data_IF_776048042313
#
_entry.id   IF_776048042313
#
_cell.length_a   1.000
_cell.length_b   1.000
_cell.length_c   1.000
_cell.angle_alpha   90.00
_cell.angle_beta   90.00
_cell.angle_gamma   90.00
#
_symmetry.space_group_name_H-M   'P 1'
#
loop_
_entity.id
_entity.type
_entity.pdbx_description
1 polymer ?
#
# COMPACT_ATOMS: atom_id res chain seq x y z
N UNK A 1 -23.28 36.20 -16.59
CA UNK A 1 -24.17 36.59 -15.71
C UNK A 1 -25.93 36.58 -16.07
N UNK A 2 -26.43 35.54 -15.52
CA UNK A 2 -27.61 35.80 -15.63
C UNK A 2 -28.81 35.81 -14.30
N UNK A 3 -29.09 37.20 -14.17
CA UNK A 3 -30.10 37.62 -12.81
C UNK A 3 -31.23 36.44 -12.36
N UNK A 4 -30.97 36.28 -10.98
CA UNK A 4 -31.62 35.24 -10.40
C UNK A 4 -32.78 36.25 -9.79
N UNK A 5 -33.85 36.50 -10.15
CA UNK A 5 -35.17 36.75 -9.41
C UNK A 5 -35.21 36.46 -8.46
N UNK A 6 -35.45 36.81 -7.20
CA UNK A 6 -36.36 36.72 -5.99
C UNK A 6 -37.60 37.14 -5.83
N UNK A 7 -38.56 36.24 -5.89
CA UNK A 7 -39.85 36.62 -5.38
C UNK A 7 -39.73 36.78 -3.56
N UNK A 8 -40.30 37.83 -2.96
CA UNK A 8 -40.29 38.20 -1.45
C UNK A 8 -42.09 37.74 -1.14
N UNK A 9 -42.29 36.84 -0.65
CA UNK A 9 -43.44 36.78 -0.05
C UNK A 9 -43.92 37.05 1.31
N UNK A 10 -43.90 37.97 1.81
CA UNK A 10 -44.14 38.31 3.51
C UNK A 10 -45.11 37.82 4.41
N UNK A 11 -44.50 36.55 5.06
CA UNK A 11 -45.40 36.23 6.48
C UNK A 11 -44.77 36.35 7.25
N UNK A 12 -45.44 36.82 8.63
CA UNK A 12 -44.87 37.21 9.30
C UNK A 12 -44.22 35.74 10.52
N UNK A 13 -43.46 35.39 10.03
CA UNK A 13 -42.63 34.50 11.17
C UNK A 13 -41.11 34.75 11.45
N UNK A 14 -41.05 34.69 12.44
CA UNK A 14 -39.15 35.23 12.99
C UNK A 14 -38.62 34.06 12.85
N UNK A 15 -38.52 33.18 11.79
CA UNK A 15 -37.96 31.98 11.31
C UNK A 15 -37.21 32.60 9.87
N UNK A 16 -36.18 33.24 10.79
CA UNK A 16 -35.07 33.86 9.46
C UNK A 16 -34.43 32.62 9.44
N UNK A 17 -34.10 31.73 8.27
CA UNK A 17 -33.29 30.81 8.26
C UNK A 17 -32.07 30.91 8.54
N UNK A 18 -31.57 30.62 10.06
CA UNK A 18 -30.25 29.96 10.29
C UNK A 18 -29.06 29.93 9.16
N UNK A 19 -28.23 31.03 8.58
CA UNK A 19 -27.63 30.82 7.48
C UNK A 19 -26.75 29.48 7.96
N UNK A 20 -27.09 28.08 7.31
CA UNK A 20 -26.41 26.90 7.07
C UNK A 20 -24.53 27.11 7.31
N UNK A 21 -23.86 26.24 8.39
CA UNK A 21 -22.48 26.93 8.70
C UNK A 21 -21.90 26.03 6.72
N UNK A 22 -21.14 27.03 6.59
CA UNK A 22 -20.61 26.33 5.09
C UNK A 22 -19.44 25.62 5.59
N UNK A 23 -19.38 24.93 5.19
CA UNK A 23 -18.05 23.46 5.67
C UNK A 23 -17.16 24.04 4.14
N UNK A 24 -15.82 24.39 4.63
CA UNK A 24 -14.79 24.42 3.45
C UNK A 24 -13.34 23.56 3.83
N UNK A 25 -12.89 23.23 3.10
CA UNK A 25 -11.68 22.82 3.10
C UNK A 25 -10.57 23.16 3.48
N UNK A 26 -9.84 23.18 4.39
CA UNK A 26 -8.49 23.72 5.25
C UNK A 26 -7.32 23.29 4.47
N UNK A 27 -7.40 22.03 4.18
CA UNK A 27 -5.79 21.46 3.69
C UNK A 27 -6.44 19.98 3.16
N UNK A 28 -5.51 19.02 2.44
CA UNK A 28 -5.63 18.21 1.87
C UNK A 28 -4.36 17.38 1.37
N UNK A 29 -4.15 15.88 1.91
CA UNK A 29 -3.02 15.02 1.17
C UNK A 29 -3.36 13.55 0.60
N UNK A 30 -2.65 13.71 -0.69
CA UNK A 30 -3.26 12.41 -1.15
C UNK A 30 -2.25 11.38 -1.48
N UNK A 31 -2.81 10.49 -1.34
CA UNK A 31 -1.78 8.99 -1.60
C UNK A 31 -2.75 8.33 -2.78
N UNK A 32 -1.16 7.55 -3.14
CA UNK A 32 -1.63 6.68 -4.29
C UNK A 32 -2.17 5.21 -3.86
N UNK A 33 -3.34 4.89 -4.70
CA UNK A 33 -3.93 3.18 -4.19
C UNK A 33 -3.52 2.68 -5.78
N UNK A 34 -2.48 1.75 -5.15
CA UNK A 34 -1.64 1.28 -6.40
C UNK A 34 -2.75 -0.35 -6.94
N UNK A 35 -2.95 -0.96 -7.83
CA UNK A 35 -3.48 -1.90 -8.04
C UNK A 35 -3.31 -3.12 -7.71
N UNK A 36 -4.31 -4.08 -7.08
CA UNK A 36 -4.22 -5.44 -6.59
C UNK A 36 -4.55 -6.55 -6.83
N UNK A 37 -5.16 -5.74 -8.11
CA UNK A 37 -5.73 -7.10 -9.50
C UNK A 37 -4.85 -6.64 -10.66
N UNK A 38 -5.24 -7.80 -11.63
CA UNK A 38 -4.70 -7.54 -12.90
C UNK A 38 -5.63 -6.55 -13.56
N UNK A 39 -6.18 -6.09 -12.92
CA UNK A 39 -7.45 -5.01 -13.90
C UNK A 39 -6.31 -3.76 -14.00
N UNK A 40 -6.74 -2.74 -15.07
CA UNK A 40 -5.81 -1.49 -15.22
C UNK A 40 -6.35 -0.61 -14.46
N UNK A 41 -6.36 -0.59 -12.86
CA UNK A 41 -7.48 0.68 -12.04
C UNK A 41 -6.23 1.12 -11.65
N UNK A 42 -6.60 2.94 -11.64
CA UNK A 42 -6.15 3.35 -10.84
C UNK A 42 -6.30 4.26 -9.97
N UNK A 43 -6.01 4.13 -8.73
CA UNK A 43 -6.68 5.17 -7.68
C UNK A 43 -6.18 6.26 -6.85
N UNK A 44 -6.62 7.26 -5.91
CA UNK A 44 -6.04 8.23 -5.66
C UNK A 44 -7.03 7.79 -4.18
N UNK A 45 -7.06 8.34 -3.23
CA UNK A 45 -7.20 8.59 -2.09
C UNK A 45 -6.51 10.34 -1.35
N UNK A 46 -7.52 10.94 -1.39
CA UNK A 46 -7.63 12.51 -0.71
C UNK A 46 -8.05 12.40 0.69
N UNK A 47 -7.15 12.92 1.33
CA UNK A 47 -7.46 12.98 2.93
C UNK A 47 -7.47 14.40 3.26
N UNK A 48 -9.08 15.01 3.27
CA UNK A 48 -8.90 16.25 3.63
C UNK A 48 -9.72 16.98 4.90
N UNK A 49 -9.22 18.22 5.01
CA UNK A 49 -9.09 18.55 6.73
C UNK A 49 -10.58 19.92 6.46
N UNK A 50 -11.48 19.42 7.35
CA UNK A 50 -12.73 20.63 6.76
C UNK A 50 -12.76 21.47 7.67
N UNK A 51 -13.28 23.18 7.87
CA UNK A 51 -13.45 24.20 8.47
C UNK A 51 -14.15 23.55 9.74
N UNK A 52 -15.37 22.72 9.95
CA UNK A 52 -15.86 22.14 11.46
C UNK A 52 -15.70 21.27 12.18
N UNK A 53 -14.28 20.86 11.68
CA UNK A 53 -13.49 19.82 12.25
C UNK A 53 -13.48 18.58 12.43
N UNK A 54 -14.32 18.43 10.74
CA UNK A 54 -14.41 16.93 10.05
C UNK A 54 -13.27 16.81 9.29
N UNK A 55 -13.26 15.50 9.14
CA UNK A 55 -11.87 15.01 8.22
C UNK A 55 -12.78 14.34 6.81
N UNK A 56 -12.59 14.81 6.12
CA UNK A 56 -12.75 13.66 4.21
C UNK A 56 -12.30 12.77 4.01
N UNK A 57 -12.15 11.69 4.14
CA UNK A 57 -11.59 10.81 2.91
C UNK A 57 -12.17 10.69 1.49
N UNK A 58 -11.82 11.11 0.71
CA UNK A 58 -12.78 10.75 -0.75
C UNK A 58 -11.49 10.01 -1.65
N UNK A 59 -12.06 9.05 -2.17
CA UNK A 59 -11.12 8.00 -3.30
C UNK A 59 -11.77 8.23 -4.41
N UNK A 60 -10.98 8.37 -5.08
CA UNK A 60 -10.86 8.25 -7.03
C UNK A 60 -10.26 7.23 -7.32
N UNK A 61 -11.70 6.67 -8.14
CA UNK A 61 -10.82 5.58 -9.05
C UNK A 61 -11.01 5.59 -10.50
N UNK A 62 -10.04 4.99 -11.19
CA UNK A 62 -10.16 5.68 -12.71
C UNK A 62 -9.94 4.10 -13.64
N UNK A 63 -10.30 3.09 -14.28
CA UNK A 63 -10.68 2.00 -15.08
C UNK A 63 -11.65 1.61 -15.07
N UNK A 64 -12.08 0.26 -15.81
CA UNK A 64 -12.87 -0.51 -16.03
C UNK A 64 -13.73 -1.08 -14.34
N UNK A 65 -14.81 -0.29 -14.18
CA UNK A 65 -15.44 -0.97 -12.80
C UNK A 65 -16.74 -1.37 -12.93
N UNK A 66 -16.58 -2.35 -13.90
CA UNK A 66 -18.03 -2.76 -14.52
C UNK A 66 -18.91 -3.59 -13.48
N UNK A 67 -18.96 -3.96 -12.36
CA UNK A 67 -19.50 -4.50 -11.28
C UNK A 67 -20.30 -3.68 -10.64
N UNK A 68 -20.64 -4.25 -9.21
CA UNK A 68 -21.37 -3.30 -8.44
C UNK A 68 -20.57 -2.24 -8.04
N UNK A 69 -21.52 -1.32 -6.62
CA UNK A 69 -20.29 -0.52 -6.18
C UNK A 69 -19.47 -1.50 -5.14
N UNK A 70 -18.31 -0.74 -5.09
CA UNK A 70 -17.17 -1.52 -4.48
C UNK A 70 -16.92 -1.26 -2.85
N UNK A 71 -16.39 -2.43 -2.01
CA UNK A 71 -16.53 -1.35 -0.65
C UNK A 71 -15.25 -1.35 -0.47
N UNK A 72 -14.79 0.08 0.75
CA UNK A 72 -13.85 0.58 0.96
C UNK A 72 -13.39 0.65 2.38
N UNK A 73 -12.28 0.25 2.92
CA UNK A 73 -11.46 0.21 3.80
C UNK A 73 -10.52 0.98 4.65
N UNK A 74 -10.48 1.88 5.71
CA UNK A 74 -9.51 2.01 6.33
C UNK A 74 -8.77 1.01 7.39
N UNK A 75 -7.55 0.85 6.71
CA UNK A 75 -6.99 -0.35 7.76
C UNK A 75 -5.80 -0.19 8.77
N UNK A 76 -5.73 -0.87 9.61
CA UNK A 76 -4.47 -1.05 10.31
C UNK A 76 -2.92 -1.47 9.71
N UNK A 77 -1.78 -0.71 9.93
CA UNK A 77 -0.51 -1.32 9.75
C UNK A 77 -0.12 -0.94 7.89
N UNK A 78 0.88 -1.72 7.35
CA UNK A 78 0.81 -1.54 6.17
C UNK A 78 -0.02 -2.56 5.31
N UNK A 79 0.03 -2.20 3.83
CA UNK A 79 -1.15 -3.36 2.93
C UNK A 79 0.03 -4.30 2.58
N UNK A 80 1.48 -4.31 3.24
CA UNK A 80 1.99 -5.62 2.82
C UNK A 80 1.88 -6.41 4.17
N UNK A 81 1.69 -5.99 4.98
CA UNK A 81 1.83 -6.48 6.20
C UNK A 81 -0.17 -7.25 6.59
N UNK A 82 -1.33 -6.52 6.22
CA UNK A 82 -2.21 -6.57 6.42
C UNK A 82 -2.67 -5.85 7.82
N UNK A 83 -4.18 -5.96 8.03
CA UNK A 83 -4.68 -5.21 9.45
C UNK A 83 -5.95 -5.49 9.71
N UNK A 84 -6.22 -4.92 10.78
CA UNK A 84 -7.50 -4.70 11.64
C UNK A 84 -8.38 -3.51 10.99
N UNK A 85 -9.45 -3.78 10.40
CA UNK A 85 -10.36 -2.53 9.95
C UNK A 85 -10.40 -1.37 11.00
N UNK A 86 -10.06 -0.21 10.82
CA UNK A 86 -10.44 0.63 11.35
C UNK A 86 -11.45 1.86 11.85
N UNK A 87 -12.07 1.62 10.08
CA UNK A 87 -13.34 2.88 9.57
C UNK A 87 -13.41 1.68 8.52
N UNK A 88 -14.79 1.36 8.71
CA UNK A 88 -15.56 1.01 7.35
C UNK A 88 -15.72 2.40 5.98
N UNK A 89 -15.44 2.60 5.11
CA UNK A 89 -15.72 3.83 4.25
C UNK A 89 -16.97 3.14 3.41
N UNK A 90 -17.56 4.76 2.94
CA UNK A 90 -18.69 4.72 1.66
C UNK A 90 -18.34 4.05 0.58
N UNK A 91 -18.98 3.04 -0.17
CA UNK A 91 -18.10 2.25 -1.04
C UNK A 91 -18.05 3.57 -2.21
N UNK A 92 -17.50 2.97 -3.24
CA UNK A 92 -16.86 3.48 -4.45
C UNK A 92 -18.01 3.31 -5.56
N UNK A 93 -18.69 4.21 -5.77
CA UNK A 93 -19.92 3.98 -6.68
C UNK A 93 -18.82 3.56 -8.02
N UNK A 94 -19.34 2.81 -8.49
CA UNK A 94 -19.14 1.92 -10.19
C UNK A 94 -19.33 2.87 -11.12
N UNK A 95 -20.08 3.65 -11.14
CA UNK A 95 -20.88 5.03 -12.23
C UNK A 95 -19.86 5.60 -12.44
N UNK A 96 -19.32 6.42 -11.25
CA UNK A 96 -18.67 7.90 -11.07
C UNK A 96 -16.76 7.20 -10.41
N UNK A 97 -17.04 6.02 -9.93
CA UNK A 97 -15.61 5.70 -9.39
C UNK A 97 -15.28 6.38 -8.36
N UNK A 98 -16.02 7.23 -7.41
CA UNK A 98 -15.67 7.86 -6.83
C UNK A 98 -16.77 7.50 -5.08
N UNK A 99 -15.69 7.56 -4.10
CA UNK A 99 -16.33 7.94 -2.89
C UNK A 99 -15.96 8.29 -2.05
N UNK A 100 -16.74 8.70 -0.93
CA UNK A 100 -16.64 10.54 -0.09
C UNK A 100 -17.11 9.97 1.56
N UNK A 101 -16.04 9.82 2.21
CA UNK A 101 -16.44 9.33 3.86
C UNK A 101 -16.10 10.68 4.72
N UNK A 102 -16.90 11.25 5.41
CA UNK A 102 -16.81 12.31 6.56
C UNK A 102 -16.94 11.63 7.57
N UNK A 103 -15.80 12.27 8.75
CA UNK A 103 -16.08 11.55 9.84
C UNK A 103 -15.39 12.68 10.84
N UNK A 104 -15.66 12.36 12.03
CA UNK A 104 -14.98 12.50 13.53
C UNK A 104 -14.34 11.77 13.86
N UNK A 105 -13.89 10.69 13.88
CA UNK A 105 -13.08 9.47 14.56
C UNK A 105 -12.27 9.74 14.36
N UNK A 106 -11.37 10.47 13.18
CA UNK A 106 -10.25 10.64 13.42
C UNK A 106 -9.91 11.97 12.38
N UNK A 107 -8.97 13.01 13.03
CA UNK A 107 -8.78 14.45 13.02
C UNK A 107 -7.76 13.92 11.36
N UNK A 108 -7.62 15.31 10.49
CA UNK A 108 -6.47 15.25 9.72
C UNK A 108 -4.95 15.21 9.78
N UNK A 109 -5.05 15.41 11.23
CA UNK A 109 -3.84 15.47 11.82
C UNK A 109 -3.31 13.77 11.91
N UNK A 110 -4.37 12.70 12.81
CA UNK A 110 -4.64 11.42 13.24
C UNK A 110 -4.37 10.71 11.55
N UNK A 111 -4.83 11.14 10.72
CA UNK A 111 -4.44 9.96 9.10
C UNK A 111 -3.44 10.47 9.01
N UNK A 112 -2.60 11.97 8.94
CA UNK A 112 -1.17 12.37 8.56
C UNK A 112 0.07 10.93 9.27
N UNK A 113 -0.31 10.90 10.32
CA UNK A 113 0.54 10.56 11.05
C UNK A 113 -0.21 8.25 11.28
N UNK A 114 -0.89 8.58 10.75
CA UNK A 114 -1.95 7.22 10.62
C UNK A 114 -0.91 5.89 10.07
N UNK A 115 -0.42 5.19 11.36
CA UNK A 115 0.01 3.51 10.75
C UNK A 115 -1.00 2.67 10.04
N UNK A 116 -1.43 2.90 8.63
CA UNK A 116 -2.33 2.39 7.94
C UNK A 116 -2.31 2.58 6.11
N UNK A 117 -3.01 1.73 5.87
CA UNK A 117 -3.75 1.82 4.48
C UNK A 117 -5.10 1.87 4.22
N UNK A 118 -5.35 2.40 3.01
CA UNK A 118 -6.42 2.12 2.62
C UNK A 118 -6.57 0.87 1.30
N UNK A 119 -7.84 0.12 1.07
CA UNK A 119 -8.17 -0.85 0.12
C UNK A 119 -9.61 -0.83 -0.35
N UNK A 120 -9.74 -1.08 -1.66
CA UNK A 120 -10.96 -1.29 -2.23
C UNK A 120 -11.02 -2.53 -2.39
N UNK A 121 -11.96 -3.18 -2.16
CA UNK A 121 -12.19 -4.79 -2.82
C UNK A 121 -13.16 -4.57 -3.93
N UNK A 122 -13.11 -5.51 -4.41
CA UNK A 122 -14.09 -6.03 -5.78
C UNK A 122 -15.32 -5.79 -5.04
N UNK A 123 -16.72 -5.81 -5.47
CA UNK A 123 -17.81 -5.84 -5.34
C UNK A 123 -18.55 -7.31 -4.66
N UNK A 124 -19.07 -7.17 -3.55
CA UNK A 124 -19.29 -8.60 -3.13
C UNK A 124 -20.09 -9.72 -3.71
N UNK A 125 -19.74 -9.48 -5.16
CA UNK A 125 -20.05 -10.63 -6.51
C UNK A 125 -18.83 -11.73 -6.88
N UNK A 126 -17.71 -10.78 -6.86
CA UNK A 126 -16.59 -11.18 -7.26
C UNK A 126 -15.58 -11.66 -5.92
N UNK A 127 -15.14 -12.39 -5.79
CA UNK A 127 -14.26 -13.37 -5.11
C UNK A 127 -13.68 -11.82 -3.76
N UNK A 128 -13.39 -12.30 -2.34
CA UNK A 128 -12.69 -12.08 -1.50
C UNK A 128 -11.09 -10.98 -1.87
N UNK A 129 -11.03 -10.34 -2.94
CA UNK A 129 -10.03 -10.01 -3.55
C UNK A 129 -9.88 -8.44 -3.57
N UNK A 130 -8.96 -7.91 -3.92
CA UNK A 130 -8.92 -6.80 -3.88
C UNK A 130 -8.49 -5.73 -5.32
N UNK A 131 -9.08 -5.09 -5.60
CA UNK A 131 -9.00 -3.37 -6.90
C UNK A 131 -7.93 -2.92 -6.95
N UNK A 132 -7.52 -2.06 -5.32
CA UNK A 132 -6.63 -1.39 -5.27
C UNK A 132 -6.04 -1.07 -3.86
N UNK A 133 -4.62 -0.72 -3.49
CA UNK A 133 -4.52 -0.74 -2.14
C UNK A 133 -3.49 0.28 -2.20
N UNK A 134 -3.66 1.18 -1.13
CA UNK A 134 -2.55 2.15 -0.56
C UNK A 134 -2.10 2.54 0.72
N UNK A 135 -0.43 2.47 0.69
CA UNK A 135 -0.39 2.98 2.10
C UNK A 135 -0.78 4.69 2.40
N UNK A 136 -0.73 5.04 3.40
CA UNK A 136 -1.31 6.44 3.93
C UNK A 136 -0.54 6.82 5.31
N UNK A 137 -0.14 8.23 5.71
CA UNK A 137 -0.27 8.48 6.80
C UNK A 137 1.32 8.44 6.92
N UNK A 138 2.10 7.83 7.58
CA UNK A 138 3.45 7.54 8.09
C UNK A 138 4.29 6.34 7.05
N UNK A 139 3.32 5.20 6.61
CA UNK A 139 3.49 4.58 5.87
C UNK A 139 3.40 4.67 4.36
N UNK A 140 3.22 6.22 3.92
CA UNK A 140 3.25 6.72 2.85
C UNK A 140 4.74 6.28 2.28
N UNK A 141 4.97 6.26 0.68
CA UNK A 141 6.47 5.73 0.10
C UNK A 141 6.87 7.60 -0.30
N UNK A 142 8.15 7.35 0.29
CA UNK A 142 9.14 8.41 -0.54
C UNK A 142 9.52 8.08 -1.84
N UNK A 143 10.47 8.91 -2.54
CA UNK A 143 10.84 8.59 -4.32
C UNK A 143 12.35 8.01 -3.71
N UNK A 144 12.91 8.09 -2.38
CA UNK A 144 14.09 6.94 -1.72
C UNK A 144 13.65 5.85 -2.07
N UNK A 145 14.77 4.33 -3.23
CA UNK A 145 14.76 3.71 -3.23
C UNK A 145 15.83 3.08 -3.86
N UNK A 146 16.45 1.75 -3.57
CA UNK A 146 17.55 1.11 -4.07
C UNK A 146 17.29 0.03 -4.65
N UNK A 147 18.15 -0.69 -6.03
CA UNK A 147 17.31 -1.88 -6.43
C UNK A 147 19.17 -2.46 -6.43
N UNK A 148 18.63 -4.06 -6.08
CA UNK A 148 19.75 -5.14 -6.60
C UNK A 148 19.72 -6.49 -7.14
N UNK A 149 20.36 -6.84 -7.98
CA UNK A 149 20.03 -7.38 -9.07
C UNK A 149 20.22 -9.24 -8.11
N UNK A 150 18.88 -10.18 -8.52
CA UNK A 150 18.73 -11.39 -8.16
C UNK A 150 18.75 -12.20 -9.58
N UNK A 151 20.39 -12.91 -9.50
CA UNK A 151 20.93 -13.70 -10.78
C UNK A 151 20.86 -14.91 -10.17
N UNK A 152 20.10 -15.68 -11.61
CA UNK A 152 20.14 -17.72 -11.50
C UNK A 152 20.76 -18.04 -10.68
N UNK A 153 20.41 -19.21 -10.17
CA UNK A 153 21.35 -20.09 -9.19
C UNK A 153 21.13 -21.78 -9.73
N UNK A 154 20.42 -22.07 -8.96
CA UNK A 154 20.12 -23.85 -9.55
C UNK A 154 18.71 -23.94 -10.44
N UNK A 155 17.77 -22.87 -10.50
CA UNK A 155 17.11 -23.33 -11.53
C UNK A 155 17.42 -22.57 -12.36
N UNK A 156 17.28 -23.14 -14.24
CA UNK A 156 17.65 -22.34 -14.98
C UNK A 156 16.44 -21.41 -15.10
N UNK A 157 16.53 -20.22 -16.15
CA UNK A 157 16.11 -19.09 -16.79
C UNK A 157 15.43 -17.86 -15.43
N UNK A 158 15.64 -18.32 -13.83
CA UNK A 158 15.09 -17.51 -13.29
C UNK A 158 15.95 -16.08 -13.17
N UNK A 159 15.43 -15.01 -13.03
CA UNK A 159 15.65 -13.88 -12.44
C UNK A 159 15.49 -12.74 -12.17
N UNK A 160 15.93 -11.70 -11.82
CA UNK A 160 14.79 -10.48 -11.55
C UNK A 160 15.81 -9.70 -10.58
N UNK A 161 15.04 -8.83 -10.01
CA UNK A 161 15.80 -7.76 -8.73
C UNK A 161 14.30 -7.82 -7.61
N UNK A 162 15.39 -7.30 -6.47
CA UNK A 162 14.68 -6.60 -4.92
C UNK A 162 14.51 -5.42 -5.18
N UNK A 163 13.92 -4.33 -5.24
CA UNK A 163 13.85 -3.30 -4.58
C UNK A 163 13.11 -2.60 -3.50
N UNK A 164 13.74 -2.24 -2.47
CA UNK A 164 13.66 -1.06 -1.36
C UNK A 164 13.27 0.33 -1.62
N UNK A 165 12.03 0.63 -1.15
CA UNK A 165 11.39 1.84 -1.02
C UNK A 165 11.12 2.67 0.55
N UNK A 166 11.95 3.56 0.62
CA UNK A 166 11.63 4.23 2.14
C UNK A 166 10.44 4.61 2.12
N UNK A 167 10.31 4.42 3.61
CA UNK A 167 8.68 4.70 3.85
C UNK A 167 9.16 5.96 4.54
N UNK A 168 7.64 6.94 5.14
CA UNK A 168 8.39 8.21 5.50
C UNK A 168 8.95 8.18 7.08
N UNK A 169 7.74 6.60 7.48
CA UNK A 169 8.33 6.41 9.49
C UNK A 169 9.70 5.63 9.25
N UNK A 170 10.67 5.82 7.73
CA UNK A 170 12.27 5.23 7.91
C UNK A 170 12.10 3.88 8.02
N UNK A 171 11.01 2.97 7.60
CA UNK A 171 10.95 1.59 7.40
C UNK A 171 11.23 1.60 6.05
N UNK A 172 11.49 0.30 5.49
CA UNK A 172 11.13 0.17 3.87
C UNK A 172 10.14 -1.08 3.68
N UNK A 173 9.04 -0.81 2.02
CA UNK A 173 8.77 -1.26 1.35
C UNK A 173 9.59 -2.30 0.39
N UNK A 174 9.78 -4.31 1.07
CA UNK A 174 10.80 -4.79 0.06
C UNK A 174 9.94 -5.27 -1.19
N UNK A 175 9.95 -5.05 -2.44
CA UNK A 175 9.44 -5.55 -3.15
C UNK A 175 10.72 -6.44 -4.24
N UNK A 176 9.94 -7.97 -4.05
CA UNK A 176 11.30 -9.01 -5.33
C UNK A 176 10.27 -8.97 -6.18
N UNK A 177 11.16 -8.99 -7.74
CA UNK A 177 10.27 -9.12 -8.55
C UNK A 177 11.38 -10.07 -9.62
N UNK A 178 10.72 -11.21 -9.95
CA UNK A 178 11.12 -12.44 -10.62
C UNK A 178 10.38 -12.57 -11.96
N UNK A 179 11.37 -12.94 -12.58
CA UNK A 179 10.71 -13.47 -14.20
C UNK A 179 11.34 -15.00 -14.27
N UNK A 180 10.52 -16.01 -14.43
CA UNK A 180 11.17 -17.72 -15.14
C UNK A 180 10.95 -17.73 -13.94
N UNK A 181 10.49 -18.11 -12.78
CA UNK A 181 9.72 -18.70 -11.18
C UNK A 181 9.26 -19.89 -11.73
N UNK A 182 9.01 -21.28 -10.98
CA UNK A 182 8.08 -22.09 -11.32
C UNK A 182 7.02 -21.74 -10.91
N UNK A 183 5.66 -21.85 -11.97
CA UNK A 183 4.68 -21.19 -12.11
C UNK A 183 3.89 -22.26 -10.73
N UNK A 184 3.05 -21.58 -10.34
CA UNK A 184 2.04 -22.17 -8.92
C UNK A 184 2.81 -22.76 -8.06
N UNK A 185 4.18 -22.14 -7.62
CA UNK A 185 5.04 -22.40 -6.55
C UNK A 185 4.58 -21.16 -5.61
N UNK A 186 5.24 -21.54 -4.29
CA UNK A 186 5.20 -20.88 -3.17
C UNK A 186 7.16 -20.64 -2.36
N UNK A 187 7.50 -19.84 -3.16
CA UNK A 187 9.18 -19.78 -3.03
C UNK A 187 9.58 -18.36 -1.69
N UNK A 188 9.95 -19.46 -0.99
CA UNK A 188 10.71 -18.67 0.71
C UNK A 188 12.05 -18.10 0.06
N UNK A 189 11.88 -16.61 0.34
CA UNK A 189 12.92 -15.67 0.54
C UNK A 189 13.64 -14.82 2.05
N UNK A 190 14.84 -14.47 1.93
CA UNK A 190 15.71 -14.55 2.94
C UNK A 190 16.48 -13.29 2.97
N UNK A 191 16.91 -12.83 3.64
CA UNK A 191 18.35 -11.93 3.88
C UNK A 191 19.34 -12.96 4.69
N UNK A 192 20.27 -13.14 4.08
CA UNK A 192 21.48 -14.29 5.06
C UNK A 192 22.32 -12.99 5.72
N UNK A 193 22.96 -12.84 6.11
CA UNK A 193 24.29 -12.72 6.87
C UNK A 193 25.84 -12.73 5.88
N UNK A 194 26.70 -11.93 5.50
CA UNK A 194 27.88 -11.82 4.95
C UNK A 194 27.75 -11.83 3.27
N UNK A 195 28.52 -11.97 2.55
CA UNK A 195 28.32 -12.19 0.97
C UNK A 195 28.25 -13.66 0.90
N UNK A 196 27.31 -13.93 -0.51
CA UNK A 196 26.78 -15.20 -0.91
C UNK A 196 28.02 -16.22 -0.98
N UNK A 197 29.00 -15.48 -1.18
CA UNK A 197 30.53 -16.73 -1.67
C UNK A 197 30.90 -17.37 -0.18
N UNK A 198 30.65 -16.48 0.58
CA UNK A 198 31.33 -16.67 2.65
C UNK A 198 29.74 -17.68 3.03
N UNK A 199 28.81 -17.40 2.87
CA UNK A 199 27.61 -17.58 3.08
C UNK A 199 27.13 -17.25 4.80
N UNK A 200 25.88 -17.20 5.36
CA UNK A 200 25.82 -17.04 6.52
C UNK A 200 24.32 -17.32 6.75
N UNK A 201 23.98 -17.18 8.38
CA UNK A 201 22.50 -17.11 8.48
C UNK A 201 21.49 -16.49 8.10
N UNK A 202 20.31 -16.36 8.42
CA UNK A 202 19.32 -15.76 7.94
C UNK A 202 19.13 -15.19 8.85
N UNK A 203 18.90 -13.75 8.60
CA UNK A 203 18.92 -12.53 9.70
C UNK A 203 17.44 -11.95 9.32
N UNK A 204 16.92 -11.74 8.25
CA UNK A 204 15.39 -11.24 7.94
C UNK A 204 14.70 -12.57 7.08
N UNK A 205 13.35 -12.40 7.07
CA UNK A 205 12.84 -13.07 6.45
C UNK A 205 11.70 -12.59 5.74
N UNK A 206 11.65 -12.65 3.97
CA UNK A 206 10.52 -11.96 3.40
C UNK A 206 9.55 -12.76 3.75
N UNK A 207 8.21 -11.99 3.13
CA UNK A 207 6.88 -12.31 2.33
C UNK A 207 7.53 -14.06 1.68
N UNK A 208 6.66 -15.00 1.05
CA UNK A 208 7.11 -15.62 -0.14
C UNK A 208 6.64 -15.24 -1.20
N UNK A 209 7.72 -15.40 -2.46
CA UNK A 209 7.25 -15.32 -3.63
C UNK A 209 6.32 -16.01 -4.01
N UNK A 210 5.28 -15.34 -4.84
CA UNK A 210 4.38 -16.00 -5.73
C UNK A 210 5.53 -16.86 -6.72
N UNK A 211 4.87 -17.89 -6.83
CA UNK A 211 5.76 -18.64 -8.26
C UNK A 211 5.09 -18.23 -9.62
N UNK A 212 3.57 -17.64 -9.57
CA UNK A 212 3.02 -17.48 -10.78
C UNK A 212 3.41 -16.15 -11.46
N UNK A 213 3.25 -15.23 -10.65
CA UNK A 213 3.59 -13.60 -10.83
C UNK A 213 5.38 -13.12 -10.67
N UNK A 214 5.64 -14.02 -9.95
CA UNK A 214 7.41 -14.01 -9.80
C UNK A 214 7.47 -12.73 -8.76
N UNK A 215 6.26 -12.38 -8.05
CA UNK A 215 6.45 -11.09 -7.12
C UNK A 215 6.07 -11.18 -5.49
N UNK A 216 6.97 -10.41 -4.71
CA UNK A 216 6.78 -10.65 -3.15
C UNK A 216 6.68 -8.93 -2.78
N UNK A 217 5.94 -8.42 -1.69
CA UNK A 217 6.03 -7.53 -1.33
C UNK A 217 5.98 -7.59 0.35
N UNK A 218 7.10 -7.53 0.82
CA UNK A 218 7.45 -7.10 2.17
C UNK A 218 7.55 -6.22 3.15
N UNK A 219 7.19 -5.72 4.51
CA UNK A 219 7.46 -4.66 5.44
C UNK A 219 8.51 -4.76 5.78
N UNK A 220 9.61 -3.84 5.67
CA UNK A 220 10.84 -4.38 6.61
C UNK A 220 10.95 -3.15 7.64
N UNK A 221 10.87 -3.45 8.93
CA UNK A 221 10.86 -3.03 10.62
C UNK A 221 12.10 -3.40 11.21
N UNK A 222 12.65 -4.99 11.39
CA UNK A 222 13.25 -5.31 12.01
C UNK A 222 13.71 -6.49 11.65
N UNK A 223 14.91 -7.08 12.42
CA UNK A 223 15.31 -8.30 11.90
C UNK A 223 14.46 -9.20 12.59
N UNK A 224 14.84 -10.46 12.62
CA UNK A 224 14.02 -11.97 12.88
C UNK A 224 14.36 -12.43 14.26
N UNK A 225 15.64 -11.07 14.68
CA UNK A 225 15.85 -11.41 16.32
C UNK A 225 15.00 -10.14 17.43
N UNK A 226 14.26 -9.13 16.45
CA UNK A 226 13.68 -8.06 16.93
C UNK A 226 14.65 -7.14 16.77
N UNK A 227 15.54 -6.53 16.73
CA UNK A 227 16.49 -5.83 16.60
C UNK A 227 16.15 -4.62 15.76
N UNK A 228 15.98 -3.64 15.53
CA UNK A 228 15.72 -2.52 13.97
C UNK A 228 16.61 -2.62 13.04
N UNK A 229 15.95 -2.26 11.87
CA UNK A 229 16.55 -2.58 11.01
C UNK A 229 15.67 -2.28 9.75
N UNK A 230 15.84 -0.91 9.40
CA UNK A 230 15.08 0.10 8.65
C UNK A 230 15.76 0.48 7.46
N UNK A 231 15.45 1.00 6.45
CA UNK A 231 15.32 1.08 5.40
C UNK A 231 17.50 1.55 5.07
N UNK A 232 17.60 2.05 6.17
CA UNK A 232 19.26 3.15 6.22
C UNK A 232 20.01 2.08 6.61
N UNK A 233 19.52 0.87 6.88
CA UNK A 233 20.66 -0.40 7.07
C UNK A 233 20.69 -1.12 6.18
N UNK A 234 19.00 -1.41 5.51
CA UNK A 234 19.46 -1.90 4.05
C UNK A 234 20.76 -1.75 3.14
N UNK A 235 21.45 -0.08 3.18
CA UNK A 235 22.12 0.19 2.64
C UNK A 235 23.28 -0.14 3.16
N UNK A 236 23.58 -0.86 3.42
CA UNK A 236 25.07 -0.94 4.86
C UNK A 236 25.29 -2.29 5.11
N UNK A 237 24.03 -3.04 4.78
CA UNK A 237 24.31 -4.66 5.57
C UNK A 237 25.05 -5.37 4.62
N UNK A 238 25.85 -6.24 5.49
CA UNK A 238 26.94 -6.97 4.69
C UNK A 238 25.96 -8.22 4.45
N UNK A 239 25.21 -8.47 3.67
CA UNK A 239 24.17 -9.26 3.52
C UNK A 239 24.12 -10.07 1.84
N UNK A 240 23.41 -11.06 1.60
CA UNK A 240 22.92 -11.35 0.42
C UNK A 240 21.45 -11.86 0.60
N UNK A 241 20.47 -11.96 -0.60
CA UNK A 241 19.26 -12.95 -0.77
C UNK A 241 18.97 -13.97 -1.53
N UNK A 242 18.44 -14.73 -0.69
CA UNK A 242 18.52 -16.06 -1.72
C UNK A 242 16.70 -15.99 -1.56
N UNK A 243 15.92 -16.80 -2.64
CA UNK A 243 14.99 -17.05 -2.70
C UNK A 243 14.95 -18.46 -3.56
N UNK A 244 14.38 -19.58 -2.20
CA UNK A 244 14.21 -20.48 -2.26
C UNK A 244 13.33 -21.51 -3.35
N UNK A 245 13.73 -22.81 -3.62
CA UNK A 245 12.25 -23.43 -4.64
C UNK A 245 10.91 -23.39 -3.34
N UNK A 246 11.25 -24.24 -2.58
CA UNK A 246 10.00 -24.55 -1.57
C UNK A 246 10.29 -24.59 -0.52
N UNK A 247 9.22 -24.69 1.22
CA UNK A 247 9.83 -24.95 2.33
C UNK A 247 10.47 -26.40 2.11
N UNK A 248 10.32 -27.46 1.15
CA UNK A 248 10.65 -28.81 1.41
C UNK A 248 12.23 -29.00 0.64
N UNK A 249 12.20 -27.88 -0.03
CA UNK A 249 13.77 -27.62 -0.73
C UNK A 249 14.25 -26.23 -0.62
N UNK A 250 14.74 -25.81 0.48
CA UNK A 250 15.37 -24.79 0.79
C UNK A 250 16.79 -24.76 0.56
N UNK A 251 17.30 -25.88 -0.03
CA UNK A 251 18.59 -26.21 -0.62
C UNK A 251 18.74 -25.98 -1.78
N UNK A 252 17.54 -25.44 -2.46
CA UNK A 252 17.40 -25.32 -4.16
C UNK A 252 17.07 -23.59 -3.85
N UNK A 253 18.32 -23.47 -5.05
CA UNK A 253 17.78 -21.61 -4.70
C UNK A 253 17.86 -21.25 -5.95
N UNK A 254 16.82 -20.36 -6.30
CA UNK A 254 15.76 -20.32 -7.52
C UNK A 254 16.87 -18.83 -8.02
N UNK A 255 17.31 -17.97 -7.10
CA UNK A 255 17.80 -16.55 -7.50
C UNK A 255 18.43 -16.51 -6.03
N UNK A 256 19.64 -15.59 -6.47
CA UNK A 256 20.91 -15.45 -5.49
C UNK A 256 21.47 -13.71 -5.25
N UNK A 257 21.48 -13.05 -4.82
CA UNK A 257 22.80 -11.62 -5.08
C UNK A 257 22.86 -11.37 -3.62
N UNK A 258 23.48 -10.13 -3.94
CA UNK A 258 24.01 -9.63 -2.42
C UNK A 258 23.44 -8.46 -2.46
N UNK A 259 23.82 -7.57 -1.36
CA UNK A 259 22.94 -6.26 -0.91
C UNK A 259 24.05 -5.54 -0.02
N UNK A 260 23.33 -4.51 0.06
CA UNK A 260 24.24 -3.50 0.95
C UNK A 260 25.35 -3.23 0.50
N UNK A 261 26.64 -3.63 1.74
CA UNK A 261 28.01 -3.05 1.26
C UNK A 261 28.91 -4.18 1.12
N UNK A 262 28.35 -5.49 0.06
CA UNK A 262 28.70 -6.06 -0.76
C UNK A 262 28.15 -6.02 -2.54
N UNK A 263 27.55 -5.43 -2.34
CA UNK A 263 27.33 -5.01 -3.80
C UNK A 263 27.78 -4.13 -4.57
#
# INVERSE_FOLDING_TARGET
MCPLLLFVACGNDDDAPIPEDIVTQLASTTYDLGAASDLAIQGFITVIKNSNNTTTLYIELSGDLNAADHPAQLRLNTAAETGAVALELEAINNETGISSTTTSAYTYEDLIDFDGYVNVQFSNFESDGLLVQGDIGQNDLTTTSITYDLLEKDVLGASGNITFTKRLNGEALAVISLNGTPSGGIHPAHIHSNDAATTGPIIFTFNTVNGTTGISKTNVSALNDGAPFLYDDVLTVNGYINVHLSDSQLNVIVVQGNIGANN
#
